data_IF_964014263308
#
_entry.id   IF_964014263308
#
_cell.length_a   1.000
_cell.length_b   1.000
_cell.length_c   1.000
_cell.angle_alpha   90.00
_cell.angle_beta   90.00
_cell.angle_gamma   90.00
#
_symmetry.space_group_name_H-M   'P 1'
#
loop_
_entity.id
_entity.type
_entity.pdbx_description
1 polymer ?
#
# COMPACT_ATOMS: atom_id res chain seq x y z
N UNK A 1 25.22 -30.87 1.78
CA UNK A 1 25.45 -29.35 2.57
C UNK A 1 23.81 -29.06 2.74
N UNK A 2 22.90 -29.57 3.67
CA UNK A 2 21.66 -28.79 4.19
C UNK A 2 21.89 -27.24 4.42
N UNK A 3 20.76 -26.45 3.35
CA UNK A 3 21.20 -24.89 3.17
C UNK A 3 19.72 -24.73 4.88
N UNK A 4 20.34 -24.24 5.18
CA UNK A 4 19.45 -23.78 6.89
C UNK A 4 18.35 -22.79 6.61
N UNK A 5 17.04 -22.79 6.52
CA UNK A 5 16.47 -22.52 5.62
C UNK A 5 16.28 -21.14 7.26
N UNK A 6 16.23 -19.60 6.81
CA UNK A 6 16.13 -18.95 7.63
C UNK A 6 14.92 -18.83 8.60
N UNK A 7 14.27 -18.83 9.62
CA UNK A 7 13.20 -18.87 10.57
C UNK A 7 12.69 -17.70 10.16
N UNK A 8 11.19 -18.22 9.63
CA UNK A 8 10.20 -17.20 8.98
C UNK A 8 9.96 -16.18 10.12
N UNK A 9 10.45 -14.73 9.45
CA UNK A 9 10.13 -13.70 10.49
C UNK A 9 8.86 -13.76 11.29
N UNK A 10 8.37 -13.61 12.70
CA UNK A 10 7.02 -13.76 13.31
C UNK A 10 5.93 -12.95 12.43
N UNK A 11 4.76 -13.66 12.84
CA UNK A 11 3.84 -12.81 11.94
C UNK A 11 3.38 -11.27 12.31
N UNK A 12 3.54 -10.31 11.85
CA UNK A 12 3.61 -8.90 11.76
C UNK A 12 2.00 -8.54 12.22
N UNK A 13 2.20 -8.25 13.31
CA UNK A 13 0.32 -8.00 13.90
C UNK A 13 -0.10 -7.01 12.95
N UNK A 14 -1.05 -6.71 12.26
CA UNK A 14 -1.82 -5.68 11.48
C UNK A 14 -2.10 -4.57 12.42
N UNK A 15 -2.39 -4.47 13.41
CA UNK A 15 -2.52 -3.45 14.24
C UNK A 15 -1.33 -2.46 14.89
N UNK A 16 -0.07 -3.51 14.56
CA UNK A 16 1.36 -2.94 14.92
C UNK A 16 1.90 -2.26 14.00
N UNK A 17 1.36 -2.46 12.67
CA UNK A 17 1.43 -1.38 11.47
C UNK A 17 0.37 0.54 11.46
N UNK A 18 -0.65 -0.37 11.99
CA UNK A 18 -1.62 0.91 12.38
C UNK A 18 -1.13 1.36 13.09
N UNK A 19 -0.69 1.15 14.18
CA UNK A 19 -0.41 1.79 15.78
C UNK A 19 1.02 2.52 15.56
N UNK A 20 2.00 2.00 14.78
CA UNK A 20 2.82 3.15 14.46
C UNK A 20 2.66 3.92 13.93
N UNK A 21 1.71 4.38 13.18
CA UNK A 21 1.43 5.69 12.63
C UNK A 21 0.78 6.15 14.11
N UNK A 22 2.22 6.89 15.44
CA UNK A 22 2.20 7.59 16.33
C UNK A 22 2.18 9.30 15.61
N UNK A 23 0.70 9.50 15.26
CA UNK A 23 0.31 10.72 15.46
C UNK A 23 0.97 11.12 17.16
N UNK A 24 1.66 12.02 17.06
CA UNK A 24 1.78 12.63 18.32
C UNK A 24 0.38 12.81 18.90
N UNK A 25 0.56 12.94 20.58
CA UNK A 25 -0.50 13.55 21.05
C UNK A 25 -0.72 14.31 21.50
N UNK A 26 -1.00 15.45 20.59
CA UNK A 26 -1.30 16.65 20.21
C UNK A 26 -1.98 17.59 21.41
N UNK A 27 -2.14 17.93 22.11
CA UNK A 27 -2.52 18.46 23.10
C UNK A 27 -2.91 19.85 23.10
N UNK A 28 -2.90 20.41 21.54
CA UNK A 28 -3.44 21.68 21.22
C UNK A 28 -3.48 21.50 19.77
N UNK A 29 -5.06 21.90 19.59
CA UNK A 29 -5.07 21.54 17.75
C UNK A 29 -4.08 22.64 16.89
N UNK A 30 -3.35 23.44 17.32
CA UNK A 30 -2.64 24.35 16.21
C UNK A 30 -1.84 23.08 16.06
N UNK A 31 -0.41 22.70 16.78
CA UNK A 31 0.24 21.78 16.88
C UNK A 31 0.06 20.22 16.03
N UNK A 32 -1.40 19.84 15.86
CA UNK A 32 -1.62 18.74 15.40
C UNK A 32 -1.93 19.86 13.56
N UNK A 33 -2.54 20.89 13.51
CA UNK A 33 -2.38 21.22 11.95
C UNK A 33 -0.98 21.18 11.45
N UNK A 34 -0.06 22.27 12.25
CA UNK A 34 1.19 22.07 11.78
C UNK A 34 1.84 20.69 11.63
N UNK A 35 1.40 19.78 12.17
CA UNK A 35 2.25 18.54 11.62
C UNK A 35 1.83 18.07 10.85
N UNK A 36 0.06 18.03 10.17
CA UNK A 36 -0.55 17.89 8.46
C UNK A 36 -0.31 18.48 7.78
N UNK A 37 -0.03 19.90 8.13
CA UNK A 37 0.53 20.26 7.08
C UNK A 37 1.78 20.49 6.79
N UNK A 38 2.69 20.46 7.11
CA UNK A 38 4.15 19.26 7.15
C UNK A 38 4.04 18.29 6.07
N UNK A 39 2.92 17.06 6.65
CA UNK A 39 3.14 16.09 5.74
C UNK A 39 2.49 16.44 4.50
N UNK A 40 1.39 17.16 4.27
CA UNK A 40 0.65 17.65 3.01
C UNK A 40 1.66 18.26 1.68
N UNK A 41 2.28 19.28 2.60
CA UNK A 41 3.63 20.06 1.95
C UNK A 41 4.86 19.14 1.15
N UNK A 42 5.38 18.21 2.26
CA UNK A 42 6.32 17.18 2.26
C UNK A 42 5.40 16.37 0.41
N UNK A 43 4.06 15.74 0.88
CA UNK A 43 3.52 14.53 -0.12
C UNK A 43 3.82 15.14 -1.81
N UNK A 44 3.06 17.16 -1.73
CA UNK A 44 3.32 17.30 -2.47
C UNK A 44 4.23 17.77 -3.67
N UNK A 45 5.89 18.38 -2.40
CA UNK A 45 6.98 18.19 -2.80
C UNK A 45 7.60 16.97 -3.35
N UNK A 46 7.49 16.29 -2.64
CA UNK A 46 7.72 14.54 -3.35
C UNK A 46 7.53 13.92 -4.92
N UNK A 47 6.54 14.26 -4.24
CA UNK A 47 4.96 13.91 -5.79
C UNK A 47 5.92 14.72 -6.91
N UNK A 48 6.02 15.90 -6.78
CA UNK A 48 6.33 17.07 -7.71
C UNK A 48 7.97 16.98 -8.20
N UNK A 49 8.54 16.73 -7.09
CA UNK A 49 10.52 16.76 -7.62
C UNK A 49 10.65 15.82 -7.67
N UNK A 50 10.41 14.99 -6.97
CA UNK A 50 10.94 13.45 -6.25
C UNK A 50 11.75 13.62 -5.16
N UNK A 51 11.83 12.80 -4.34
CA UNK A 51 12.34 12.63 -2.98
C UNK A 51 13.59 13.20 -2.66
N UNK A 52 14.78 13.34 -3.58
CA UNK A 52 16.41 13.34 -3.61
C UNK A 52 16.04 15.61 -3.83
N UNK A 53 15.12 15.54 -4.29
CA UNK A 53 15.66 16.73 -4.74
C UNK A 53 14.95 18.07 -4.06
N UNK A 54 14.30 17.11 -2.89
CA UNK A 54 13.70 18.17 -1.55
C UNK A 54 14.41 18.26 -0.74
N UNK A 55 14.26 19.94 -0.08
CA UNK A 55 14.82 19.95 1.33
C UNK A 55 14.06 20.37 2.54
N UNK A 56 14.54 19.72 3.31
CA UNK A 56 13.25 20.70 5.32
C UNK A 56 12.83 21.82 5.31
N UNK A 57 14.04 23.02 4.79
CA UNK A 57 13.61 24.23 4.50
C UNK A 57 12.37 24.85 3.34
N UNK A 58 12.54 23.74 2.26
CA UNK A 58 11.37 23.97 1.46
C UNK A 58 9.90 23.47 1.54
N UNK A 59 9.67 22.10 2.94
CA UNK A 59 8.74 21.42 3.43
C UNK A 59 8.24 22.48 4.02
N UNK A 60 8.86 23.41 5.08
CA UNK A 60 8.52 24.12 6.24
C UNK A 60 7.92 25.17 5.82
N UNK A 61 8.74 25.66 4.53
CA UNK A 61 8.26 27.02 4.03
C UNK A 61 6.53 27.13 3.23
N UNK A 62 6.94 25.72 2.62
CA UNK A 62 4.85 25.38 1.51
C UNK A 62 4.13 25.17 2.97
N UNK A 63 4.91 24.34 3.98
CA UNK A 63 3.48 24.21 4.68
C UNK A 63 3.31 25.61 5.99
N UNK A 64 4.21 27.01 5.55
CA UNK A 64 3.54 27.78 6.23
C UNK A 64 3.97 27.37 7.83
N UNK A 65 5.11 27.13 8.02
CA UNK A 65 5.48 27.14 9.28
C UNK A 65 7.48 27.64 9.12
N UNK A 66 7.67 27.61 10.62
CA UNK A 66 9.31 27.65 10.45
C UNK A 66 10.09 26.01 10.77
N UNK A 67 11.25 25.92 9.98
CA UNK A 67 12.21 24.76 9.73
C UNK A 67 12.59 24.88 11.45
N UNK A 68 12.45 25.21 12.62
CA UNK A 68 12.25 24.76 13.58
C UNK A 68 11.04 24.30 14.66
N UNK A 69 9.67 24.42 13.65
CA UNK A 69 8.94 23.76 13.70
C UNK A 69 8.90 22.31 13.11
N UNK A 70 9.48 22.44 11.97
CA UNK A 70 9.71 21.28 11.39
C UNK A 70 10.40 20.16 11.88
N UNK A 71 11.47 20.72 12.86
CA UNK A 71 12.22 19.78 13.97
C UNK A 71 11.90 19.32 15.01
N UNK A 72 10.69 19.85 15.23
CA UNK A 72 9.77 19.12 16.44
C UNK A 72 9.16 18.29 16.02
N UNK A 73 8.81 17.88 15.10
CA UNK A 73 7.63 17.34 14.51
C UNK A 73 8.66 15.69 13.80
N UNK A 74 9.68 15.56 13.09
CA UNK A 74 10.70 15.03 12.62
C UNK A 74 12.04 15.57 12.42
N UNK A 75 12.99 13.91 12.67
CA UNK A 75 14.68 14.80 12.54
C UNK A 75 14.76 15.07 11.25
N UNK A 76 14.25 14.32 10.49
CA UNK A 76 14.46 14.80 8.83
C UNK A 76 13.68 14.33 8.09
N UNK A 77 14.19 14.84 6.31
CA UNK A 77 13.05 14.28 5.25
C UNK A 77 12.59 13.06 4.84
N UNK A 78 13.30 11.89 5.85
CA UNK A 78 13.39 10.97 5.33
C UNK A 78 12.14 10.34 6.48
N UNK A 79 12.26 10.68 7.84
CA UNK A 79 11.44 10.08 8.85
C UNK A 79 9.61 10.78 8.42
N UNK A 80 9.74 11.75 8.12
CA UNK A 80 8.22 12.97 7.10
C UNK A 80 8.08 11.97 5.69
N UNK A 81 9.08 11.16 5.42
CA UNK A 81 8.75 10.35 3.99
C UNK A 81 7.95 9.23 4.29
N UNK A 82 8.90 8.60 4.87
CA UNK A 82 8.35 7.07 5.92
C UNK A 82 6.58 7.20 6.53
N UNK A 83 6.61 8.47 7.38
CA UNK A 83 5.29 9.13 7.42
C UNK A 83 4.07 8.54 6.36
N UNK A 84 4.63 9.66 5.61
CA UNK A 84 3.59 9.45 4.09
C UNK A 84 3.56 8.11 3.34
N UNK A 85 4.87 7.32 3.40
CA UNK A 85 4.48 5.83 2.99
C UNK A 85 3.42 5.28 3.40
N UNK A 86 3.51 4.92 4.93
CA UNK A 86 2.72 4.39 5.92
C UNK A 86 1.31 4.64 5.88
N UNK A 87 1.16 6.40 5.62
CA UNK A 87 -0.35 6.99 6.03
C UNK A 87 -1.26 6.27 4.57
N UNK A 88 -0.17 6.31 3.01
CA UNK A 88 -0.82 5.91 2.53
C UNK A 88 -1.18 4.42 1.78
N UNK A 89 -0.28 3.13 2.86
CA UNK A 89 -0.32 1.94 2.80
C UNK A 89 -1.13 1.63 3.46
N UNK A 90 -1.79 2.43 4.87
CA UNK A 90 -2.38 2.36 6.04
C UNK A 90 -4.42 2.50 4.86
N UNK A 91 -4.41 3.39 4.29
CA UNK A 91 -5.67 4.00 3.54
C UNK A 91 -5.80 3.04 2.56
N UNK A 92 -4.70 2.80 1.92
CA UNK A 92 -4.85 1.43 0.84
C UNK A 92 -5.22 0.74 1.43
N UNK A 93 -4.88 -0.05 2.32
CA UNK A 93 -4.87 -1.22 2.97
C UNK A 93 -6.73 -1.43 3.22
N UNK A 94 -7.30 -0.20 3.83
CA UNK A 94 -8.25 0.13 4.45
C UNK A 94 -9.79 0.14 3.81
N UNK A 95 -8.98 0.63 2.26
CA UNK A 95 -9.86 0.88 0.93
C UNK A 95 -10.59 -0.45 0.80
N UNK A 96 -9.34 -0.87 0.70
CA UNK A 96 -9.30 -2.69 -0.29
C UNK A 96 -9.78 -4.01 -0.21
N UNK A 97 -8.63 -3.94 1.73
CA UNK A 97 -8.67 -5.01 2.02
C UNK A 97 -9.70 -5.60 3.68
N UNK A 98 -9.55 -4.25 4.51
CA UNK A 98 -9.67 -4.65 5.84
C UNK A 98 -11.55 -4.58 5.86
N UNK A 99 -12.26 -4.06 4.93
CA UNK A 99 -13.49 -4.24 4.34
C UNK A 99 -14.16 -5.92 4.60
N UNK A 100 -12.92 -6.51 3.18
CA UNK A 100 -13.28 -7.60 2.35
C UNK A 100 -13.84 -8.86 3.67
N UNK A 101 -15.11 -9.07 3.65
CA UNK A 101 -15.70 -9.93 5.07
C UNK A 101 -16.39 -11.05 3.88
N UNK A 102 -16.25 -12.79 3.91
CA UNK A 102 -16.79 -13.59 3.79
C UNK A 102 -18.20 -13.36 2.82
N UNK A 103 -18.97 -12.58 3.49
CA UNK A 103 -20.75 -12.21 2.68
C UNK A 103 -20.51 -11.66 1.44
N UNK A 104 -19.79 -10.63 1.32
CA UNK A 104 -19.39 -9.78 0.14
C UNK A 104 -19.24 -10.74 -1.53
N UNK A 105 -18.63 -12.03 -1.00
CA UNK A 105 -18.26 -13.25 -2.14
C UNK A 105 -19.51 -13.92 -2.32
N UNK A 106 -20.65 -14.24 -1.80
CA UNK A 106 -22.12 -15.07 -1.72
C UNK A 106 -22.16 -14.79 -3.40
N UNK A 107 -22.80 -15.64 -3.60
CA UNK A 107 -23.65 -15.62 -5.45
C UNK A 107 -23.38 -14.58 -6.68
N UNK A 108 -24.16 -14.15 -6.98
CA UNK A 108 -23.34 -13.34 -7.89
C UNK A 108 -22.60 -12.08 -7.62
N UNK A 109 -22.45 -11.43 -6.66
CA UNK A 109 -21.85 -10.35 -5.66
C UNK A 109 -20.24 -10.73 -5.59
N UNK A 110 -20.00 -11.42 -5.42
CA UNK A 110 -18.50 -11.99 -5.73
C UNK A 110 -17.61 -11.41 -7.43
N UNK A 111 -18.38 -10.76 -8.18
CA UNK A 111 -17.78 -10.66 -9.17
C UNK A 111 -17.74 -8.80 -9.26
N UNK A 112 -18.67 -8.52 -8.92
CA UNK A 112 -18.64 -7.02 -8.08
C UNK A 112 -17.79 -7.12 -7.34
N UNK A 113 -17.85 -7.85 -6.15
CA UNK A 113 -16.77 -7.37 -5.28
C UNK A 113 -15.47 -7.27 -5.76
N UNK A 114 -15.01 -7.92 -6.55
CA UNK A 114 -13.87 -8.27 -7.21
C UNK A 114 -12.98 -7.06 -7.89
N UNK A 115 -14.36 -6.55 -8.84
CA UNK A 115 -14.66 -5.53 -9.39
C UNK A 115 -13.72 -4.35 -9.05
N UNK A 116 -14.47 -4.26 -8.04
CA UNK A 116 -14.80 -2.84 -6.86
C UNK A 116 -13.15 -3.08 -6.27
N UNK A 117 -12.94 -4.06 -5.27
CA UNK A 117 -11.98 -4.10 -5.20
C UNK A 117 -10.46 -3.86 -5.84
N UNK A 118 -10.64 -3.80 -7.09
CA UNK A 118 -9.54 -4.14 -8.20
C UNK A 118 -9.58 -2.69 -8.51
N UNK A 119 -10.93 -2.02 -8.77
CA UNK A 119 -10.78 -0.52 -9.08
C UNK A 119 -9.93 0.55 -7.85
N UNK A 120 -10.40 0.21 -6.96
CA UNK A 120 -10.04 1.24 -5.80
C UNK A 120 -8.89 0.97 -5.21
N UNK A 121 -8.28 -0.16 -5.75
CA UNK A 121 -6.67 -0.25 -5.45
C UNK A 121 -5.92 0.50 -6.88
N UNK A 122 -5.90 -0.09 -7.55
CA UNK A 122 -6.17 0.77 -9.30
C UNK A 122 -6.12 2.75 -8.66
N UNK A 123 -7.15 2.94 -8.31
CA UNK A 123 -7.65 4.16 -8.18
C UNK A 123 -6.11 4.84 -7.51
N UNK A 124 -6.24 4.51 -6.21
CA UNK A 124 -5.16 5.11 -5.39
C UNK A 124 -4.18 4.47 -5.50
N UNK A 125 -3.06 3.93 -6.35
CA UNK A 125 -1.76 4.16 -7.12
C UNK A 125 -1.82 4.92 -8.29
N UNK A 126 -3.31 5.10 -8.91
CA UNK A 126 -2.88 6.09 -10.27
C UNK A 126 -3.34 7.24 -9.70
N UNK A 127 -3.91 7.31 -8.37
CA UNK A 127 -4.29 9.23 -8.19
C UNK A 127 -2.73 10.04 -7.48
N UNK A 128 -1.66 9.38 -7.24
CA UNK A 128 -0.77 9.73 -7.52
C UNK A 128 0.93 8.75 -7.58
N UNK A 129 1.21 8.67 -8.89
CA UNK A 129 2.20 8.06 -9.93
C UNK A 129 3.28 8.33 -9.27
N UNK A 130 3.78 9.42 -8.97
CA UNK A 130 5.16 10.06 -9.00
C UNK A 130 5.24 9.41 -7.58
N UNK A 131 4.49 9.77 -6.59
CA UNK A 131 5.03 8.97 -5.23
C UNK A 131 4.50 7.69 -5.05
N UNK A 132 3.94 7.02 -5.98
CA UNK A 132 3.91 5.50 -5.96
C UNK A 132 5.45 5.27 -6.71
N UNK A 133 5.93 5.46 -7.51
CA UNK A 133 7.11 5.77 -8.31
C UNK A 133 8.51 5.89 -6.98
N UNK A 134 8.27 6.88 -6.44
CA UNK A 134 9.34 7.39 -5.56
C UNK A 134 9.26 5.85 -4.76
N UNK A 135 8.41 5.84 -4.11
CA UNK A 135 8.36 4.83 -2.97
C UNK A 135 8.67 3.50 -3.75
N UNK A 136 8.25 2.73 -4.83
CA UNK A 136 8.80 1.37 -5.32
C UNK A 136 10.79 1.41 -5.65
N UNK A 137 10.94 2.82 -5.46
CA UNK A 137 12.31 3.35 -6.47
C UNK A 137 13.39 3.36 -4.78
N UNK A 138 12.40 4.02 -3.70
CA UNK A 138 13.31 3.91 -2.46
C UNK A 138 12.88 2.51 -1.80
N UNK A 139 11.93 1.78 -1.89
CA UNK A 139 12.10 0.39 -1.43
C UNK A 139 12.83 -0.58 -1.65
N UNK A 140 14.08 0.11 -2.75
CA UNK A 140 15.21 -1.17 -3.39
C UNK A 140 16.48 -0.39 -2.66
N UNK A 141 16.75 1.07 -2.48
CA UNK A 141 17.37 1.45 -1.86
C UNK A 141 17.54 1.92 -0.51
N UNK A 142 16.88 1.86 0.05
CA UNK A 142 16.27 2.31 1.69
C UNK A 142 15.94 1.13 2.42
N UNK A 143 16.58 0.58 3.54
CA UNK A 143 16.57 -0.49 4.24
C UNK A 143 14.75 -0.42 5.17
N UNK A 144 14.73 0.76 5.59
CA UNK A 144 13.23 0.75 6.47
C UNK A 144 12.38 1.24 5.74
N UNK A 145 12.28 1.75 4.15
CA UNK A 145 11.43 2.06 3.34
C UNK A 145 10.88 0.47 2.81
N UNK A 146 12.38 -0.46 2.75
CA UNK A 146 11.90 -1.47 2.26
C UNK A 146 10.94 -2.61 3.53
N UNK A 147 11.67 -2.40 4.48
CA UNK A 147 10.97 -2.95 6.01
C UNK A 147 9.53 -2.34 5.58
N UNK A 148 8.99 -1.25 5.87
CA UNK A 148 7.94 -1.03 5.91
C UNK A 148 7.26 -1.71 4.14
N UNK A 149 7.40 -1.74 3.64
CA UNK A 149 7.32 -2.58 2.23
C UNK A 149 6.64 -4.14 2.51
N UNK A 150 7.74 -4.51 2.93
CA UNK A 150 7.39 -5.51 3.23
C UNK A 150 6.63 -6.30 4.33
N UNK A 151 6.33 -5.66 5.34
CA UNK A 151 5.56 -5.33 6.14
C UNK A 151 3.79 -5.73 5.72
N UNK A 152 3.67 -4.47 5.46
CA UNK A 152 2.89 -4.00 4.29
C UNK A 152 2.45 -5.43 3.33
N UNK A 153 3.09 -6.21 2.60
CA UNK A 153 2.89 -7.11 1.80
C UNK A 153 2.42 -8.30 2.69
N UNK A 154 3.30 -8.88 3.79
CA UNK A 154 2.74 -9.72 4.91
C UNK A 154 1.39 -9.57 5.35
N UNK A 155 0.86 -8.32 5.82
CA UNK A 155 -0.53 -8.01 6.12
C UNK A 155 -1.49 -8.41 5.20
N UNK A 156 -1.21 -7.90 3.89
CA UNK A 156 -2.06 -7.89 2.99
C UNK A 156 -2.22 -9.42 2.56
N UNK A 157 -1.31 -9.96 2.37
CA UNK A 157 -1.32 -11.56 1.96
C UNK A 157 -1.98 -12.09 3.35
N UNK A 158 -1.55 -12.03 4.42
CA UNK A 158 -2.00 -13.09 5.36
C UNK A 158 -3.71 -12.78 5.49
N UNK A 159 -4.25 -11.63 5.20
CA UNK A 159 -5.69 -11.21 5.44
C UNK A 159 -6.33 -11.47 4.18
N UNK A 160 -5.84 -11.53 2.94
CA UNK A 160 -6.61 -12.28 2.05
C UNK A 160 -5.96 -14.07 2.03
N UNK A 161 -5.51 -14.19 2.60
CA UNK A 161 -5.23 -16.20 2.94
C UNK A 161 -6.34 -16.64 4.14
N UNK A 162 -6.44 -15.68 4.68
CA UNK A 162 -8.06 -15.62 5.89
C UNK A 162 -9.10 -15.79 4.97
N UNK A 163 -9.20 -14.64 4.18
CA UNK A 163 -10.77 -14.33 2.89
C UNK A 163 -10.31 -15.59 2.24
N UNK A 164 -9.95 -16.12 1.57
CA UNK A 164 -9.33 -17.10 1.04
C UNK A 164 -9.94 -18.08 1.42
N UNK A 165 -9.12 -18.98 2.56
CA UNK A 165 -9.81 -19.87 3.48
C UNK A 165 -11.13 -19.91 3.57
N UNK A 166 -11.61 -19.01 3.59
CA UNK A 166 -13.10 -19.10 4.21
C UNK A 166 -14.33 -18.65 3.17
N UNK A 167 -13.58 -18.61 1.88
CA UNK A 167 -14.80 -18.52 1.04
C UNK A 167 -14.57 -19.57 0.03
N UNK A 168 -13.56 -20.07 -0.39
CA UNK A 168 -12.77 -21.16 -1.31
C UNK A 168 -12.89 -22.32 -0.71
N UNK A 169 -13.52 -23.67 -0.90
CA UNK A 169 -12.83 -24.91 -0.46
C UNK A 169 -11.66 -25.11 -1.36
N UNK A 170 -11.03 -26.20 -0.25
CA UNK A 170 -9.36 -26.40 -0.36
C UNK A 170 -8.75 -27.32 -1.82
N UNK A 171 -10.31 -28.14 -2.23
CA UNK A 171 -10.26 -28.68 -3.40
C UNK A 171 -10.17 -28.04 -4.45
N UNK A 172 -10.72 -26.53 -4.45
CA UNK A 172 -10.70 -25.53 -5.35
C UNK A 172 -9.04 -24.88 -5.40
N UNK A 173 -9.01 -24.62 -3.98
CA UNK A 173 -7.62 -23.75 -3.65
C UNK A 173 -6.89 -24.53 -2.69
N UNK A 174 -5.25 -25.13 -3.10
CA UNK A 174 -5.23 -26.43 -2.10
C UNK A 174 -4.36 -25.71 -1.06
N UNK A 175 -3.61 -24.42 -1.50
CA UNK A 175 -2.72 -23.22 -0.84
C UNK A 175 -3.23 -22.30 -1.26
N UNK A 176 -3.66 -21.65 0.03
CA UNK A 176 -4.79 -20.28 -0.31
C UNK A 176 -3.73 -19.47 0.21
N UNK A 177 -2.20 -19.42 0.75
CA UNK A 177 -1.39 -18.51 1.19
C UNK A 177 -0.77 -18.54 -0.23
N UNK A 178 0.03 -19.38 -1.14
CA UNK A 178 0.42 -19.17 -1.94
C UNK A 178 -0.34 -18.62 -3.45
N UNK A 179 -1.62 -18.51 -3.20
CA UNK A 179 -2.53 -17.77 -4.09
C UNK A 179 -2.93 -16.92 -3.68
N UNK A 180 -2.76 -16.39 -2.36
CA UNK A 180 -3.31 -14.89 -1.87
C UNK A 180 -1.62 -13.93 -2.47
N UNK A 181 -0.76 -14.51 -1.92
CA UNK A 181 0.12 -13.96 -2.65
C UNK A 181 0.78 -13.70 -4.13
N UNK A 182 0.21 -14.52 -4.97
CA UNK A 182 0.35 -14.15 -6.19
C UNK A 182 -0.75 -13.19 -6.69
N UNK A 183 -2.14 -13.61 -5.92
CA UNK A 183 -2.83 -12.67 -6.69
C UNK A 183 -2.74 -11.12 -6.12
N UNK A 184 -2.36 -11.06 -5.12
CA UNK A 184 -1.53 -9.86 -3.97
C UNK A 184 -0.18 -8.87 -5.41
N UNK A 185 0.15 -9.96 -5.78
CA UNK A 185 1.45 -9.49 -6.56
C UNK A 185 1.04 -9.34 -7.74
N UNK A 186 0.26 -9.80 -8.19
CA UNK A 186 -0.22 -9.82 -9.38
C UNK A 186 -0.96 -8.41 -9.71
N UNK A 187 -1.69 -8.20 -8.87
CA UNK A 187 -2.58 -7.09 -8.38
C UNK A 187 -1.54 -5.65 -8.58
N UNK A 188 -0.65 -5.56 -7.67
CA UNK A 188 0.43 -4.34 -7.49
C UNK A 188 0.88 -4.05 -8.73
N UNK A 189 1.46 -5.24 -8.89
CA UNK A 189 2.46 -5.11 -10.62
C UNK A 189 1.80 -4.61 -12.02
N UNK A 190 0.30 -4.94 -11.76
CA UNK A 190 -0.43 -4.41 -12.91
C UNK A 190 -1.07 -3.14 -12.72
N UNK A 191 -1.14 -2.93 -11.23
CA UNK A 191 -1.17 -1.31 -11.01
C UNK A 191 -0.26 -0.69 -11.20
N UNK A 192 1.23 -0.56 -11.02
CA UNK A 192 2.79 -0.31 -10.65
C UNK A 192 2.66 0.10 -12.65
N UNK A 193 2.46 -0.82 -13.25
CA UNK A 193 2.40 -1.47 -14.65
C UNK A 193 1.83 -0.07 -15.57
N UNK A 194 0.49 0.52 -14.93
CA UNK A 194 -0.78 1.36 -15.31
C UNK A 194 0.00 2.58 -14.57
N UNK A 195 0.43 2.62 -13.71
CA UNK A 195 0.63 3.93 -13.18
C UNK A 195 2.06 4.42 -14.08
N UNK A 196 2.84 4.01 -15.19
CA UNK A 196 4.36 4.19 -15.67
C UNK A 196 5.28 4.13 -14.73
N UNK A 197 5.38 3.34 -13.91
CA UNK A 197 6.89 3.11 -13.42
C UNK A 197 8.00 2.57 -14.15
N UNK A 198 7.79 2.25 -15.14
CA UNK A 198 8.41 1.37 -16.10
C UNK A 198 8.85 2.32 -17.26
N UNK A 199 7.61 3.16 -17.82
CA UNK A 199 7.58 3.63 -18.86
C UNK A 199 5.97 3.83 -19.26
N UNK A 200 5.30 4.23 -20.58
CA UNK A 200 3.92 4.21 -20.84
C UNK A 200 3.38 2.58 -20.61
N UNK A 201 2.11 3.05 -19.92
CA UNK A 201 1.25 1.32 -19.76
C UNK A 201 1.23 1.35 -21.40
N UNK A 202 1.62 -0.53 -21.24
CA UNK A 202 1.15 -1.16 -22.72
C UNK A 202 -0.21 -1.06 -23.15
N UNK A 203 -0.88 -1.57 -22.22
CA UNK A 203 -2.36 -1.64 -22.74
C UNK A 203 -3.08 -0.68 -22.05
N UNK A 204 -4.55 -0.56 -22.18
CA UNK A 204 -5.67 0.28 -21.79
C UNK A 204 -5.93 -0.23 -20.02
N UNK A 205 -5.64 1.26 -19.33
CA UNK A 205 -6.25 0.66 -17.68
C UNK A 205 -7.51 0.16 -17.48
N UNK A 206 -8.89 0.17 -18.14
CA UNK A 206 -9.74 -0.36 -18.10
C UNK A 206 -9.79 -1.93 -18.53
N UNK A 207 -9.16 -2.00 -19.90
CA UNK A 207 -9.25 -3.72 -20.19
C UNK A 207 -7.80 -4.51 -19.18
N UNK A 208 -7.22 -3.78 -18.91
CA UNK A 208 -6.23 -4.57 -17.74
C UNK A 208 -7.38 -4.59 -16.36
N UNK A 209 -7.68 -3.77 -15.67
CA UNK A 209 -8.80 -4.27 -14.25
C UNK A 209 -9.62 -5.33 -14.71
N UNK A 210 -10.17 -5.21 -16.14
CA UNK A 210 -10.83 -6.01 -16.24
C UNK A 210 -10.63 -7.88 -16.61
N UNK A 211 -9.37 -7.53 -17.01
CA UNK A 211 -9.01 -9.28 -17.28
C UNK A 211 -7.94 -9.40 -15.94
N UNK A 212 -7.67 -8.74 -15.05
CA UNK A 212 -7.27 -9.05 -13.60
C UNK A 212 -8.19 -9.23 -12.68
N UNK A 213 -9.45 -8.97 -12.97
CA UNK A 213 -10.78 -9.14 -11.59
C UNK A 213 -11.32 -10.36 -12.64
N UNK A 214 -11.42 -10.87 -13.96
CA UNK A 214 -11.52 -12.16 -14.51
C UNK A 214 -10.56 -13.48 -14.40
N UNK A 215 -9.39 -12.93 -14.31
CA UNK A 215 -8.59 -14.03 -13.64
C UNK A 215 -8.45 -14.34 -12.22
N UNK A 216 -8.71 -13.47 -11.53
CA UNK A 216 -9.00 -13.64 -9.84
C UNK A 216 -9.90 -14.46 -9.83
N UNK A 217 -11.32 -14.13 -10.57
CA UNK A 217 -12.46 -14.86 -10.27
C UNK A 217 -12.59 -16.23 -10.97
N UNK A 218 -11.63 -16.37 -12.14
CA UNK A 218 -11.24 -17.87 -12.46
C UNK A 218 -10.68 -18.73 -11.38
N UNK A 219 -9.52 -18.25 -11.05
CA UNK A 219 -8.79 -19.03 -9.96
C UNK A 219 -9.76 -18.80 -8.39
N UNK A 220 -10.44 -18.56 -7.97
CA UNK A 220 -10.85 -18.61 -6.87
C UNK A 220 -12.29 -19.48 -7.27
N UNK A 221 -13.03 -19.35 -8.01
CA UNK A 221 -14.48 -20.05 -8.49
C UNK A 221 -14.12 -20.37 -10.14
N UNK A 222 -13.72 -21.58 -10.03
CA UNK A 222 -13.70 -22.21 -11.54
C UNK A 222 -15.28 -22.45 -12.00
N UNK A 223 -15.40 -22.30 -13.35
CA UNK A 223 -16.85 -22.82 -13.55
C UNK A 223 -16.24 -24.25 -14.12
N UNK A 224 -17.20 -25.23 -12.97
CA UNK A 224 -17.46 -26.66 -12.88
C UNK A 224 -18.29 -26.60 -14.25
#
# INVERSE_FOLDING_TARGET
MASRAKPKPPPVDPESLLRATKEPDFRQERSRRSYLALIEAATLLFSSHGYDAVGTPEIAQRAGVSVGTFYRYFDDKHEVYLEICRRNMIAAYRETIEGLGPERFAGRARHETIRETIAVLFEHVLQNPQLSRSFTEMSLRDPQVAELRRAFEAVSTQRLTLLISAIVPRDVVPDPEATAYVIYGSAMQCAYGLAGHVGAPPIDAARAKTALADFIERALFPIR
#
